data_IF_572181134053
#
_entry.id   IF_572181134053
#
_cell.length_a   1.000
_cell.length_b   1.000
_cell.length_c   1.000
_cell.angle_alpha   90.00
_cell.angle_beta   90.00
_cell.angle_gamma   90.00
#
_symmetry.space_group_name_H-M   'P 1'
#
loop_
_entity.id
_entity.type
_entity.pdbx_description
1 polymer ?
#
# COMPACT_ATOMS: atom_id res chain seq x y z
N UNK A 1 -12.92 8.88 12.33
CA UNK A 1 -13.14 7.46 11.52
C UNK A 1 -12.98 8.05 10.01
N UNK A 2 -13.29 9.08 9.01
CA UNK A 2 -13.13 9.77 8.26
C UNK A 2 -11.74 9.12 7.75
N UNK A 3 -10.31 9.83 8.36
CA UNK A 3 -9.51 9.76 8.08
C UNK A 3 -8.89 8.31 7.88
N UNK A 4 -9.20 7.28 9.17
CA UNK A 4 -8.75 6.02 9.31
C UNK A 4 -8.86 5.43 8.21
N UNK A 5 -10.31 5.53 7.30
CA UNK A 5 -10.94 5.07 6.07
C UNK A 5 -9.98 5.35 5.08
N UNK A 6 -9.86 6.25 5.05
CA UNK A 6 -9.07 6.95 3.86
C UNK A 6 -7.60 6.27 3.63
N UNK A 7 -7.37 6.03 5.19
CA UNK A 7 -6.00 5.43 5.09
C UNK A 7 -5.62 3.87 4.77
N UNK A 8 -7.08 3.14 5.16
CA UNK A 8 -7.26 1.98 4.86
C UNK A 8 -7.18 1.87 3.30
N UNK A 9 -8.06 2.70 2.91
CA UNK A 9 -8.60 2.69 1.40
C UNK A 9 -6.75 3.06 0.21
N UNK A 10 -6.12 3.71 0.98
CA UNK A 10 -4.90 4.39 0.41
C UNK A 10 -4.17 2.84 0.62
N UNK A 11 -4.05 2.33 1.39
CA UNK A 11 -3.43 1.23 1.95
C UNK A 11 -3.63 0.00 1.09
N UNK A 12 -5.19 0.23 0.79
CA UNK A 12 -6.07 -0.88 -0.66
C UNK A 12 -5.10 -0.50 -1.80
N UNK A 13 -5.02 0.18 -1.92
CA UNK A 13 -5.03 0.92 -3.47
C UNK A 13 -3.32 0.29 -3.65
N UNK A 14 -2.08 0.67 -2.75
CA UNK A 14 -0.64 0.62 -2.60
C UNK A 14 -0.99 -0.95 -2.78
N UNK A 15 -1.45 -1.86 -1.98
CA UNK A 15 -1.53 -3.28 -1.96
C UNK A 15 -1.77 -3.72 -3.32
N UNK A 16 -2.87 -3.33 -4.06
CA UNK A 16 -3.42 -3.79 -5.38
C UNK A 16 -2.09 -3.70 -6.29
N UNK A 17 -1.33 -2.62 -6.52
CA UNK A 17 0.17 -2.90 -7.58
C UNK A 17 0.97 -4.40 -6.71
N UNK A 18 1.33 -4.55 -5.28
CA UNK A 18 1.60 -6.10 -5.32
C UNK A 18 1.07 -6.94 -5.23
N UNK A 19 -0.69 -7.13 -5.20
CA UNK A 19 -1.10 -8.58 -5.46
C UNK A 19 -0.96 -8.77 -7.14
N UNK A 20 -1.09 -7.80 -7.99
CA UNK A 20 -1.11 -8.17 -9.30
C UNK A 20 0.14 -8.49 -9.95
N UNK A 21 1.57 -7.95 -9.06
CA UNK A 21 2.66 -8.67 -9.12
C UNK A 21 3.09 -9.82 -8.54
N UNK A 22 2.31 -9.82 -7.52
CA UNK A 22 2.61 -11.11 -6.78
C UNK A 22 1.32 -12.61 -7.99
N UNK A 23 0.41 -11.89 -8.55
CA UNK A 23 0.03 -12.81 -9.34
C UNK A 23 0.16 -13.68 -10.39
N UNK A 24 1.09 -12.42 -11.05
CA UNK A 24 2.05 -12.62 -12.05
C UNK A 24 3.47 -13.02 -11.79
N UNK A 25 3.96 -12.71 -10.48
CA UNK A 25 4.96 -14.24 -9.99
C UNK A 25 4.22 -15.19 -9.83
N UNK A 26 3.64 -15.63 -9.31
CA UNK A 26 3.04 -16.93 -9.30
C UNK A 26 2.96 -18.17 -10.58
N UNK A 27 2.48 -17.25 -11.93
CA UNK A 27 2.28 -17.84 -12.83
C UNK A 27 3.75 -17.85 -13.32
N UNK A 28 4.76 -17.22 -13.16
CA UNK A 28 5.87 -17.22 -13.65
C UNK A 28 6.72 -18.95 -12.64
N UNK A 29 6.31 -18.42 -11.86
CA UNK A 29 6.99 -19.71 -10.47
C UNK A 29 6.39 -20.94 -10.16
N UNK A 30 5.09 -21.19 -11.28
CA UNK A 30 4.20 -22.80 -11.66
C UNK A 30 5.68 -23.77 -11.03
N UNK A 31 6.10 -23.57 -11.32
CA UNK A 31 7.70 -25.03 -10.91
C UNK A 31 8.05 -25.32 -9.60
N UNK A 32 7.96 -23.82 -8.83
CA UNK A 32 8.71 -23.54 -7.20
C UNK A 32 7.59 -24.35 -6.22
N UNK A 33 8.35 -24.97 -5.11
CA UNK A 33 7.48 -25.33 -4.63
C UNK A 33 6.29 -24.22 -4.11
N UNK A 34 4.95 -25.01 -3.37
CA UNK A 34 4.16 -24.46 -3.31
C UNK A 34 3.89 -23.68 -1.91
N UNK A 35 4.73 -23.74 -0.82
CA UNK A 35 5.08 -22.99 0.27
C UNK A 35 5.32 -21.72 0.24
N UNK A 36 6.57 -21.37 -1.13
CA UNK A 36 6.23 -20.06 -1.29
C UNK A 36 5.50 -19.10 -2.03
N UNK A 37 4.40 -20.01 -2.59
CA UNK A 37 2.75 -19.07 -3.41
C UNK A 37 2.20 -18.28 -1.84
N UNK A 38 2.28 -19.15 -0.56
CA UNK A 38 1.51 -18.91 0.72
C UNK A 38 2.74 -17.84 1.39
N UNK A 39 4.19 -17.79 1.18
CA UNK A 39 4.88 -16.70 1.60
C UNK A 39 4.76 -15.72 0.88
N UNK A 40 4.39 -15.40 -0.29
CA UNK A 40 4.29 -14.08 -1.28
C UNK A 40 2.89 -14.07 -0.95
N UNK A 41 1.82 -14.28 -0.74
CA UNK A 41 0.29 -13.92 -0.03
C UNK A 41 0.68 -13.50 1.65
N UNK A 42 1.60 -13.79 2.57
CA UNK A 42 2.45 -13.50 3.88
C UNK A 42 2.53 -11.90 3.75
N UNK A 43 3.63 -11.67 2.42
CA UNK A 43 4.28 -10.03 2.20
C UNK A 43 2.72 -9.37 1.93
N UNK A 44 1.77 -10.06 0.70
CA UNK A 44 0.32 -9.14 0.45
C UNK A 44 -0.36 -8.66 2.10
N UNK A 45 -0.08 -9.83 2.59
CA UNK A 45 -0.69 -9.39 4.18
C UNK A 45 -0.37 -8.13 4.80
N UNK A 46 0.87 -8.95 4.85
CA UNK A 46 1.74 -7.65 5.69
C UNK A 46 1.71 -5.98 5.14
N UNK A 47 1.60 -5.83 4.04
CA UNK A 47 1.04 -4.99 3.30
C UNK A 47 -0.14 -3.95 3.55
N UNK A 48 -1.16 -5.07 3.09
CA UNK A 48 -2.52 -4.95 3.99
C UNK A 48 -2.44 -4.10 4.90
N UNK A 49 -1.84 -4.77 6.36
CA UNK A 49 -2.11 -4.58 7.92
C UNK A 49 -0.95 -3.64 8.46
N UNK A 50 -0.04 -3.55 7.86
CA UNK A 50 1.31 -2.58 8.41
C UNK A 50 1.13 -0.90 8.04
N UNK A 51 0.73 -0.56 8.41
CA UNK A 51 0.83 1.70 7.92
C UNK A 51 1.91 1.92 7.99
N UNK A 52 2.74 1.05 8.25
CA UNK A 52 4.29 1.55 8.09
C UNK A 52 4.74 1.12 6.96
N UNK A 53 5.63 1.87 6.16
CA UNK A 53 6.42 2.18 5.04
C UNK A 53 7.73 2.61 5.28
N UNK A 54 9.30 1.92 4.64
CA UNK A 54 9.93 2.94 4.65
C UNK A 54 10.34 3.55 3.10
N UNK A 55 10.59 4.09 3.06
CA UNK A 55 10.68 5.32 1.74
C UNK A 55 12.13 4.66 1.01
N UNK A 56 11.98 4.33 -0.28
CA UNK A 56 13.04 3.89 -1.76
C UNK A 56 13.02 4.23 -2.37
N UNK A 57 13.88 4.30 -3.13
CA UNK A 57 14.37 4.84 -4.30
C UNK A 57 14.02 3.57 -4.73
N UNK A 58 13.96 2.23 -4.82
CA UNK A 58 14.14 1.11 -5.23
C UNK A 58 11.96 0.83 -5.36
N UNK A 59 11.56 1.44 -4.93
CA UNK A 59 10.17 1.26 -4.57
C UNK A 59 9.14 1.58 -6.10
N UNK A 60 8.73 0.35 -6.26
CA UNK A 60 7.82 0.47 -7.35
C UNK A 60 6.38 0.40 -7.36
N UNK A 61 5.86 0.89 -6.31
CA UNK A 61 4.63 1.25 -5.79
C UNK A 61 4.80 3.30 -6.53
N UNK A 62 3.78 3.48 -7.43
CA UNK A 62 3.45 4.75 -8.13
C UNK A 62 3.32 6.04 -7.07
N UNK A 63 2.36 5.69 -6.16
CA UNK A 63 2.00 6.75 -5.36
C UNK A 63 1.76 6.20 -3.67
N UNK A 64 2.58 6.42 -2.42
CA UNK A 64 2.30 6.31 -1.43
C UNK A 64 0.72 6.75 -1.00
N UNK A 65 -0.09 7.46 -0.95
CA UNK A 65 -0.88 8.37 -0.78
C UNK A 65 -1.37 9.40 -1.66
N UNK A 66 -2.15 8.14 -2.57
CA UNK A 66 -3.34 8.43 -3.75
C UNK A 66 -4.53 9.41 -3.52
N UNK A 67 -4.90 9.89 -2.33
CA UNK A 67 -6.08 10.10 -1.83
C UNK A 67 -5.48 11.22 -0.29
N UNK A 68 -5.02 12.34 -0.64
CA UNK A 68 -5.01 12.79 0.71
C UNK A 68 -5.99 13.33 1.76
N UNK A 69 -5.64 12.91 2.84
CA UNK A 69 -6.84 13.19 4.05
C UNK A 69 -7.33 14.53 4.38
N UNK A 70 -6.54 15.37 3.29
CA UNK A 70 -7.32 17.01 3.65
C UNK A 70 -7.89 16.90 2.37
N UNK A 71 -8.21 15.91 1.06
CA UNK A 71 -8.90 16.18 0.20
C UNK A 71 -10.51 16.73 0.67
N UNK A 72 -10.84 16.81 1.48
CA UNK A 72 -12.22 16.77 2.06
C UNK A 72 -12.16 18.96 2.60
N UNK A 73 -11.44 19.21 2.40
CA UNK A 73 -10.86 20.64 2.61
C UNK A 73 -10.31 21.58 1.53
N UNK A 74 -9.72 20.56 0.62
CA UNK A 74 -9.24 21.43 -0.57
C UNK A 74 -10.60 21.84 -1.60
N UNK A 75 -10.33 23.45 -2.20
CA UNK A 75 -11.23 23.84 -3.24
C UNK A 75 -11.36 23.38 -4.44
N UNK A 76 -9.80 22.85 -5.12
CA UNK A 76 -9.48 21.79 -6.35
C UNK A 76 -9.33 20.04 -5.42
N UNK A 77 -10.37 18.83 -5.41
CA UNK A 77 -9.80 18.02 -5.08
C UNK A 77 -9.36 17.25 -5.93
N UNK A 78 -8.22 16.95 -5.82
CA UNK A 78 -7.40 16.05 -6.71
C UNK A 78 -7.19 14.44 -6.23
N UNK A 79 -6.58 13.29 -6.52
CA UNK A 79 -6.02 12.47 -6.43
C UNK A 79 -4.38 12.33 -7.34
N UNK A 80 -3.55 11.88 -6.35
CA UNK A 80 -1.83 11.41 -6.89
C UNK A 80 -1.69 9.89 -7.20
N UNK A 81 -2.43 9.27 -8.06
CA UNK A 81 -2.25 7.82 -8.28
C UNK A 81 -0.54 7.73 -8.69
N UNK A 82 0.33 8.74 -8.70
CA UNK A 82 1.65 8.33 -9.22
C UNK A 82 1.64 7.96 -11.18
N UNK A 83 0.80 8.23 -11.68
CA UNK A 83 0.62 7.68 -13.10
C UNK A 83 -0.18 8.63 -13.86
N UNK A 84 1.10 9.72 -14.37
CA UNK A 84 -0.03 10.75 -14.84
C UNK A 84 -0.86 10.95 -16.14
N UNK A 85 -0.60 9.78 -16.54
CA UNK A 85 -1.61 8.78 -17.75
C UNK A 85 -3.47 8.51 -16.60
N UNK A 86 -3.15 8.61 -16.11
CA UNK A 86 -4.62 8.26 -14.59
C UNK A 86 -4.97 9.63 -14.39
N UNK A 87 -3.59 10.30 -14.09
CA UNK A 87 -4.06 11.78 -12.78
C UNK A 87 -4.52 12.65 -13.70
N UNK A 88 -4.43 12.64 -14.87
CA UNK A 88 -5.01 13.60 -16.29
C UNK A 88 -6.27 13.00 -16.18
N UNK A 89 -6.93 11.93 -16.33
CA UNK A 89 -7.96 11.21 -16.95
C UNK A 89 -9.12 11.66 -15.75
N UNK A 90 -8.70 11.61 -14.59
CA UNK A 90 -9.39 11.39 -13.11
C UNK A 90 -9.60 12.48 -12.53
N UNK A 91 -8.54 13.47 -12.23
CA UNK A 91 -8.77 14.90 -11.76
C UNK A 91 -9.65 15.62 -12.29
N UNK A 92 -10.06 16.01 -13.72
CA UNK A 92 -10.96 16.69 -14.37
C UNK A 92 -12.31 16.26 -13.69
N UNK A 93 -12.61 14.99 -13.70
CA UNK A 93 -13.44 14.79 -13.28
C UNK A 93 -13.92 14.53 -11.94
N UNK A 94 -12.95 14.26 -11.13
CA UNK A 94 -13.32 14.46 -9.33
C UNK A 94 -13.16 16.03 -9.36
N UNK A 95 -12.43 17.19 -9.59
CA UNK A 95 -12.94 18.28 -9.99
C UNK A 95 -14.18 18.74 -10.17
N UNK A 96 -14.59 18.42 -11.59
CA UNK A 96 -15.66 19.20 -11.62
C UNK A 96 -17.33 18.53 -11.15
N UNK A 97 -17.22 17.92 -10.43
CA UNK A 97 -18.21 16.66 -9.41
C UNK A 97 -17.90 17.49 -8.15
N UNK A 98 -16.99 17.34 -7.82
CA UNK A 98 -17.04 17.56 -6.06
C UNK A 98 -16.05 18.57 -5.95
N UNK A 99 -15.86 19.74 -7.04
CA UNK A 99 -15.43 21.20 -6.57
C UNK A 99 -16.74 21.73 -5.60
N UNK A 100 -16.55 22.43 -4.56
CA UNK A 100 -17.37 23.07 -3.94
C UNK A 100 -17.67 24.19 -4.68
N UNK A 101 -19.53 24.45 -5.02
CA UNK A 101 -19.41 25.87 -4.80
C UNK A 101 -19.70 26.94 -4.58
N UNK A 102 -19.10 27.92 -5.23
CA UNK A 102 -18.77 29.31 -4.71
C UNK A 102 -19.91 29.85 -3.11
N UNK A 103 -21.12 29.08 -3.66
CA UNK A 103 -22.36 29.68 -2.70
C UNK A 103 -22.37 28.59 -1.74
N UNK A 104 -22.20 27.39 -1.95
CA UNK A 104 -22.13 26.66 -1.15
C UNK A 104 -21.03 26.40 -0.15
N UNK A 105 -21.40 26.61 1.53
CA UNK A 105 -20.05 26.57 2.43
C UNK A 105 -19.72 25.15 2.46
N UNK A 106 -19.89 24.14 1.99
CA UNK A 106 -19.49 22.79 2.43
C UNK A 106 -19.02 21.79 0.85
N UNK A 107 -17.55 21.39 1.14
CA UNK A 107 -17.19 20.40 0.06
C UNK A 107 -18.13 19.15 0.26
N UNK A 108 -18.59 18.99 -1.56
CA UNK A 108 -19.56 17.22 -1.17
C UNK A 108 -19.15 16.39 -0.47
N UNK A 109 -17.37 16.12 -0.20
CA UNK A 109 -16.58 15.05 0.25
C UNK A 109 -17.02 15.35 1.51
N UNK A 110 -16.77 16.29 2.40
CA UNK A 110 -16.99 16.52 3.50
C UNK A 110 -18.18 15.75 3.89
N UNK A 111 -19.24 15.23 3.04
CA UNK A 111 -20.38 14.41 3.24
C UNK A 111 -20.59 13.17 2.84
N UNK A 112 -19.92 12.82 2.13
CA UNK A 112 -18.99 11.24 1.49
C UNK A 112 -18.39 10.86 1.55
N UNK A 113 -17.50 11.18 2.39
CA UNK A 113 -16.53 10.05 2.74
C UNK A 113 -16.92 9.56 3.94
N UNK A 114 -17.44 10.31 5.32
CA UNK A 114 -17.83 10.11 6.29
C UNK A 114 -18.90 8.92 6.21
N UNK A 115 -19.52 8.92 5.03
CA UNK A 115 -21.07 7.79 4.87
C UNK A 115 -20.61 6.62 4.24
N UNK A 116 -19.42 6.75 3.35
CA UNK A 116 -18.62 5.65 2.87
C UNK A 116 -17.86 5.07 3.97
N UNK A 117 -17.69 5.89 4.87
CA UNK A 117 -16.65 5.24 6.12
C UNK A 117 -17.71 4.15 6.60
N UNK A 118 -18.75 4.96 7.24
CA UNK A 118 -19.91 3.95 7.99
C UNK A 118 -19.85 2.61 6.93
N UNK A 119 -20.83 3.12 5.60
CA UNK A 119 -20.73 1.93 5.04
C UNK A 119 -19.90 1.04 5.00
N UNK A 120 -18.63 1.40 4.73
CA UNK A 120 -16.88 -0.02 5.39
C UNK A 120 -17.49 -0.63 6.64
N UNK A 121 -17.55 0.18 7.58
CA UNK A 121 -17.63 -0.14 9.08
C UNK A 121 -18.66 -1.37 9.46
N UNK A 122 -20.13 -1.10 8.31
CA UNK A 122 -21.03 -2.24 8.21
C UNK A 122 -20.95 -3.06 7.64
N UNK A 123 -20.05 -3.16 6.87
CA UNK A 123 -19.58 -4.30 5.82
C UNK A 123 -18.37 -4.90 6.24
N UNK A 124 -17.51 -4.39 7.76
CA UNK A 124 -16.49 -5.30 8.13
C UNK A 124 -17.69 -6.27 9.34
N UNK A 125 -18.57 -5.58 9.87
CA UNK A 125 -19.59 -5.94 10.90
C UNK A 125 -20.43 -6.97 10.10
N UNK A 126 -21.00 -7.52 9.30
CA UNK A 126 -21.52 -8.34 8.31
C UNK A 126 -20.42 -9.42 8.19
N UNK A 127 -19.58 -9.39 7.56
CA UNK A 127 -18.61 -10.23 7.12
C UNK A 127 -18.11 -10.81 8.42
N UNK A 128 -17.92 -10.41 9.77
CA UNK A 128 -17.09 -10.62 11.10
C UNK A 128 -18.57 -11.54 11.68
N UNK A 129 -19.97 -10.83 11.68
CA UNK A 129 -20.75 -11.62 11.93
C UNK A 129 -21.09 -13.09 11.39
N UNK A 130 -20.97 -12.89 9.53
CA UNK A 130 -21.29 -13.70 8.86
C UNK A 130 -20.31 -15.01 9.40
N UNK A 131 -18.78 -15.08 9.64
CA UNK A 131 -17.82 -15.62 10.39
C UNK A 131 -18.36 -16.15 11.69
N UNK A 132 -18.98 -15.25 12.29
CA UNK A 132 -19.00 -15.94 13.79
C UNK A 132 -19.76 -16.71 13.86
N UNK A 133 -21.49 -16.80 13.02
CA UNK A 133 -22.42 -16.95 13.16
C UNK A 133 -22.42 -18.91 12.59
N UNK A 134 -21.36 -18.57 11.58
CA UNK A 134 -20.44 -20.00 10.50
C UNK A 134 -19.84 -20.99 11.63
N UNK A 135 -19.18 -20.33 11.68
CA UNK A 135 -18.22 -21.16 13.36
C UNK A 135 -19.46 -21.68 14.38
N UNK A 136 -20.11 -20.98 14.86
CA UNK A 136 -20.71 -21.52 15.85
C UNK A 136 -22.04 -22.31 15.43
N UNK A 137 -22.35 -22.19 14.70
CA UNK A 137 -23.10 -22.90 13.79
C UNK A 137 -22.46 -24.38 13.59
N UNK A 138 -20.84 -24.44 12.69
CA UNK A 138 -20.07 -25.42 13.01
C UNK A 138 -19.87 -26.42 13.95
N UNK A 139 -19.27 -25.43 14.66
CA UNK A 139 -19.30 -25.84 16.40
C UNK A 139 -20.45 -27.10 16.99
N UNK A 140 -21.70 -26.50 16.96
CA UNK A 140 -22.72 -27.37 16.91
C UNK A 140 -22.88 -28.30 16.59
N UNK A 141 -22.69 -28.74 15.36
CA UNK A 141 -22.61 -29.97 14.51
C UNK A 141 -21.82 -31.03 14.71
N UNK A 142 -20.51 -30.38 15.65
CA UNK A 142 -19.60 -31.27 15.99
C UNK A 142 -19.46 -31.76 17.52
N UNK A 143 -20.72 -31.14 18.10
CA UNK A 143 -20.94 -30.93 19.33
C UNK A 143 -21.18 -32.49 20.20
N UNK A 144 -21.83 -33.62 19.06
CA UNK A 144 -21.50 -34.92 19.34
C UNK A 144 -21.21 -35.73 18.96
N UNK A 145 -19.63 -35.29 18.73
CA UNK A 145 -18.55 -36.01 18.26
C UNK A 145 -17.50 -37.05 18.99
N UNK A 146 -17.16 -38.28 18.58
CA UNK A 146 -16.73 -38.95 19.69
C UNK A 146 -15.27 -39.08 19.20
N UNK A 147 -14.64 -38.89 20.47
CA UNK A 147 -13.11 -38.95 20.95
C UNK A 147 -12.64 -40.27 20.14
N UNK A 148 -11.56 -40.59 18.87
CA UNK A 148 -10.61 -41.68 18.95
C UNK A 148 -9.54 -41.71 19.37
N UNK A 149 -8.71 -41.09 19.35
CA UNK A 149 -7.68 -40.57 19.61
C UNK A 149 -6.94 -39.00 19.67
N UNK A 150 -6.03 -38.75 20.79
CA UNK A 150 -5.92 -37.53 21.40
C UNK A 150 -6.44 -35.96 20.61
N UNK A 151 -6.06 -35.86 19.35
CA UNK A 151 -6.86 -34.16 18.49
C UNK A 151 -7.86 -34.81 17.48
N UNK A 152 -8.19 -36.43 17.64
CA UNK A 152 -8.48 -36.67 16.61
C UNK A 152 -10.45 -37.40 16.94
N UNK A 153 -11.17 -37.19 16.22
CA UNK A 153 -13.26 -37.25 16.83
C UNK A 153 -13.62 -37.64 15.15
N UNK A 154 -14.63 -38.28 15.59
CA UNK A 154 -15.63 -38.90 14.21
C UNK A 154 -16.47 -37.97 14.56
N UNK A 155 -17.16 -38.02 12.99
CA UNK A 155 -18.83 -37.06 13.71
C UNK A 155 -19.47 -37.65 12.38
N UNK A 156 -20.64 -37.84 12.60
CA UNK A 156 -21.55 -38.36 11.63
C UNK A 156 -21.98 -37.18 11.20
N UNK A 157 -22.27 -35.72 11.21
CA UNK A 157 -23.10 -34.78 10.89
C UNK A 157 -22.28 -33.97 9.84
N UNK A 158 -20.70 -35.02 9.53
CA UNK A 158 -19.86 -33.90 8.55
C UNK A 158 -19.50 -34.85 7.12
N UNK A 159 -19.48 -34.28 6.87
CA UNK A 159 -19.29 -34.95 4.81
C UNK A 159 -17.90 -34.55 4.62
N UNK A 160 -16.86 -34.07 5.13
CA UNK A 160 -15.59 -33.95 4.99
C UNK A 160 -15.09 -33.76 6.11
N UNK A 161 -13.42 -34.13 5.97
CA UNK A 161 -12.41 -33.71 7.41
C UNK A 161 -12.31 -32.57 7.28
N UNK A 162 -12.28 -31.70 8.32
CA UNK A 162 -11.62 -30.62 8.42
C UNK A 162 -10.72 -30.49 10.00
N UNK A 163 -10.58 -29.07 10.63
CA UNK A 163 -9.58 -28.85 11.79
C UNK A 163 -10.75 -27.84 12.14
N UNK A 164 -11.04 -27.86 13.58
CA UNK A 164 -11.36 -26.81 14.24
C UNK A 164 -11.02 -26.41 15.51
N UNK A 165 -10.86 -24.94 15.85
CA UNK A 165 -10.69 -24.67 17.26
C UNK A 165 -9.34 -23.96 17.03
N UNK A 166 -9.06 -22.62 17.83
CA UNK A 166 -7.66 -21.84 17.85
C UNK A 166 -6.90 -21.90 18.40
N UNK A 167 -7.09 -22.36 20.12
CA UNK A 167 -5.90 -22.64 21.00
C UNK A 167 -5.75 -24.74 20.68
N UNK A 168 -7.12 -24.90 20.52
CA UNK A 168 -6.80 -26.43 20.68
C UNK A 168 -6.95 -27.31 19.76
N UNK A 169 -6.60 -27.52 18.37
CA UNK A 169 -7.31 -27.47 17.39
C UNK A 169 -7.42 -28.85 17.20
N UNK A 170 -8.49 -29.03 17.06
CA UNK A 170 -9.09 -30.81 16.59
C UNK A 170 -9.54 -31.07 15.37
N UNK A 171 -9.00 -32.62 14.84
CA UNK A 171 -9.32 -32.80 13.60
C UNK A 171 -10.54 -33.31 13.58
N UNK A 172 -11.44 -33.29 12.46
CA UNK A 172 -12.82 -33.88 12.40
C UNK A 172 -12.85 -35.11 11.78
N UNK A 173 -13.10 -36.16 11.56
CA UNK A 173 -13.54 -36.64 10.23
C UNK A 173 -14.66 -37.41 10.16
N UNK A 174 -15.64 -37.61 8.93
CA UNK A 174 -16.91 -38.38 8.82
C UNK A 174 -16.35 -39.82 8.90
N UNK A 175 -17.57 -40.25 9.93
CA UNK A 175 -17.88 -41.55 10.40
C UNK A 175 -17.54 -42.75 8.99
N UNK A 176 -18.61 -42.48 7.78
CA UNK A 176 -18.30 -43.28 6.72
C UNK A 176 -17.07 -43.48 6.22
N UNK A 177 -15.87 -43.05 6.52
CA UNK A 177 -14.71 -42.35 6.22
C UNK A 177 -13.54 -44.21 5.52
N UNK A 178 -13.16 -44.55 4.65
CA UNK A 178 -13.01 -45.84 4.46
C UNK A 178 -11.65 -45.66 4.87
N UNK A 179 -11.43 -46.99 6.24
CA UNK A 179 -10.47 -47.02 6.69
C UNK A 179 -9.16 -47.42 5.94
N UNK A 180 -8.89 -47.60 4.46
CA UNK A 180 -7.86 -47.58 3.83
C UNK A 180 -7.50 -46.12 3.62
N UNK A 181 -8.36 -44.98 3.68
CA UNK A 181 -8.31 -43.78 2.88
C UNK A 181 -7.73 -43.03 4.58
N UNK A 182 -7.97 -43.23 5.39
CA UNK A 182 -7.77 -42.71 6.94
C UNK A 182 -6.68 -42.46 6.87
N UNK A 183 -5.40 -43.09 7.07
CA UNK A 183 -3.70 -42.50 7.20
C UNK A 183 -3.21 -41.73 6.54
N UNK A 184 -4.39 -41.18 5.22
CA UNK A 184 -3.75 -40.18 4.33
C UNK A 184 -4.30 -39.07 4.41
N UNK A 185 -5.62 -39.13 5.02
CA UNK A 185 -6.85 -37.76 5.48
C UNK A 185 -6.11 -37.40 6.53
N UNK A 186 -5.69 -37.88 7.26
CA UNK A 186 -4.76 -37.67 8.96
C UNK A 186 -3.55 -37.20 8.54
N UNK A 187 -2.64 -37.28 7.54
CA UNK A 187 -1.27 -37.11 7.22
C UNK A 187 -1.81 -35.60 6.19
N UNK A 188 -3.03 -35.54 5.72
CA UNK A 188 -3.13 -34.57 5.13
C UNK A 188 -3.53 -33.43 6.61
N UNK A 189 -4.51 -33.29 7.54
CA UNK A 189 -4.85 -32.33 8.64
C UNK A 189 -3.64 -32.52 9.26
N UNK A 190 -2.51 -33.68 9.62
CA UNK A 190 -1.74 -32.69 10.23
C UNK A 190 -0.83 -32.10 9.48
N UNK A 191 -0.77 -32.12 7.96
CA UNK A 191 -0.05 -31.35 7.46
C UNK A 191 -0.34 -29.61 7.67
N UNK A 192 -1.76 -29.64 7.62
CA UNK A 192 -2.07 -28.28 7.75
C UNK A 192 -1.66 -27.89 9.41
N UNK A 193 -2.31 -28.74 10.30
CA UNK A 193 -1.54 -28.23 11.60
C UNK A 193 -0.49 -28.24 12.11
N UNK A 194 0.29 -28.85 12.15
CA UNK A 194 1.84 -28.28 11.20
C UNK A 194 2.59 -27.32 10.79
N UNK A 195 1.86 -26.39 9.89
CA UNK A 195 2.02 -25.13 9.03
C UNK A 195 1.19 -24.15 9.87
N UNK A 196 0.44 -24.17 10.75
CA UNK A 196 -0.68 -23.56 11.73
C UNK A 196 -1.44 -22.70 10.89
N UNK A 197 -1.80 -23.54 9.55
CA UNK A 197 -2.84 -23.11 8.51
C UNK A 197 -4.26 -22.49 9.54
N UNK A 198 -4.67 -23.23 10.84
CA UNK A 198 -5.63 -22.77 11.35
C UNK A 198 -5.83 -21.91 11.87
N UNK A 199 -4.59 -20.93 11.45
CA UNK A 199 -4.10 -19.32 11.92
C UNK A 199 -3.97 -18.31 10.67
N UNK A 200 -3.26 -18.52 9.68
CA UNK A 200 -3.07 -18.12 8.34
C UNK A 200 -4.55 -18.03 7.66
N UNK A 201 -5.63 -18.63 7.46
CA UNK A 201 -6.95 -18.78 6.97
C UNK A 201 -8.21 -17.68 7.55
N UNK A 202 -7.70 -17.73 9.02
CA UNK A 202 -8.96 -16.67 10.07
C UNK A 202 -8.41 -15.11 9.69
N UNK A 203 -7.11 -15.38 9.65
CA UNK A 203 -6.12 -14.17 9.53
C UNK A 203 -6.34 -13.75 8.15
N UNK A 204 -6.08 -14.05 7.06
CA UNK A 204 -6.59 -13.51 5.41
C UNK A 204 -8.26 -13.50 5.56
N UNK A 205 -8.90 -13.99 6.13
CA UNK A 205 -9.91 -13.43 6.07
C UNK A 205 -10.24 -12.22 6.70
N UNK A 206 -9.87 -12.02 7.96
CA UNK A 206 -9.64 -10.66 8.68
C UNK A 206 -9.24 -9.42 7.63
N UNK A 207 -8.12 -10.02 7.34
CA UNK A 207 -7.52 -8.72 5.90
C UNK A 207 -8.56 -8.56 5.11
N UNK A 208 -9.31 -9.63 4.26
CA UNK A 208 -10.51 -9.58 3.48
C UNK A 208 -11.69 -8.66 4.08
N UNK A 209 -11.89 -8.88 5.30
CA UNK A 209 -12.78 -8.62 5.94
C UNK A 209 -12.88 -6.61 6.34
N UNK A 210 -11.63 -6.68 6.36
CA UNK A 210 -10.97 -5.11 6.71
C UNK A 210 -11.46 -4.31 4.92
N UNK A 211 -10.80 -4.83 4.16
CA UNK A 211 -10.58 -4.28 2.78
C UNK A 211 -11.74 -5.04 1.68
N UNK A 212 -12.52 -5.37 2.15
CA UNK A 212 -13.45 -6.33 1.83
C UNK A 212 -14.19 -5.47 0.47
N UNK A 213 -14.15 -3.93 0.26
CA UNK A 213 -14.61 -3.34 -1.06
C UNK A 213 -13.58 -3.26 -2.40
N UNK A 214 -12.37 -3.94 -1.76
CA UNK A 214 -11.17 -4.28 -3.18
C UNK A 214 -11.35 -5.74 -3.41
N UNK A 215 -11.57 -5.78 -4.71
CA UNK A 215 -11.81 -7.38 -5.65
C UNK A 215 -10.94 -7.76 -5.50
N UNK A 216 -9.67 -7.03 -5.97
CA UNK A 216 -8.04 -8.02 -5.60
C UNK A 216 -8.19 -8.89 -4.66
N UNK A 217 -8.55 -8.19 -3.23
CA UNK A 217 -8.10 -8.77 -2.17
C UNK A 217 -8.98 -9.97 -1.97
N UNK A 218 -10.14 -10.07 -2.62
CA UNK A 218 -10.98 -11.19 -2.65
C UNK A 218 -10.39 -12.29 -3.51
N UNK A 219 -9.60 -12.05 -4.69
CA UNK A 219 -9.05 -13.05 -5.63
C UNK A 219 -7.61 -13.39 -4.53
N UNK A 220 -7.16 -12.56 -4.05
CA UNK A 220 -5.97 -12.76 -3.08
C UNK A 220 -6.28 -14.12 -1.68
N UNK A 221 -7.43 -13.66 -1.46
CA UNK A 221 -8.32 -14.76 -0.13
C UNK A 221 -8.39 -16.75 -0.87
N UNK A 222 -9.09 -16.13 -2.42
CA UNK A 222 -8.94 -17.18 -3.22
C UNK A 222 -7.93 -18.37 -3.12
N UNK A 223 -7.12 -17.50 -3.52
CA UNK A 223 -5.61 -17.73 -4.41
C UNK A 223 -4.68 -18.60 -2.63
N UNK A 224 -4.96 -17.52 -1.98
CA UNK A 224 -4.09 -18.08 -0.68
C UNK A 224 -4.64 -19.44 -0.06
N UNK A 225 -5.98 -19.34 -0.05
CA UNK A 225 -6.61 -20.75 0.14
C UNK A 225 -6.10 -22.18 -0.67
N UNK A 226 -6.47 -22.14 -1.94
CA UNK A 226 -5.76 -22.53 -3.07
C UNK A 226 -4.33 -23.14 -2.58
N UNK A 227 -3.35 -22.18 -2.96
CA UNK A 227 -1.87 -22.44 -2.34
C UNK A 227 -1.84 -22.99 -1.18
N UNK A 228 -2.74 -23.18 0.08
CA UNK A 228 -2.23 -23.58 1.32
C UNK A 228 -2.74 -25.16 0.99
N UNK A 229 -3.74 -25.09 0.53
CA UNK A 229 -3.75 -26.59 -0.28
C UNK A 229 -2.95 -27.11 -1.07
N UNK A 230 -2.82 -26.64 -1.90
CA UNK A 230 -1.28 -27.20 -2.76
C UNK A 230 0.06 -27.87 -2.13
N UNK A 231 -0.02 -26.55 -1.04
CA UNK A 231 1.20 -26.79 -0.18
C UNK A 231 1.10 -28.23 0.86
N UNK A 232 -0.32 -27.95 1.24
CA UNK A 232 -0.21 -29.21 2.13
C UNK A 232 0.07 -30.72 1.41
N UNK A 233 -0.53 -30.80 0.52
CA UNK A 233 -0.41 -31.71 -0.67
C UNK A 233 1.18 -31.70 -0.82
N UNK A 234 2.21 -30.84 -1.38
CA UNK A 234 3.32 -31.06 -1.58
C UNK A 234 3.70 -31.69 -0.13
N UNK A 235 3.75 -30.70 1.40
CA UNK A 235 4.39 -31.25 2.03
C UNK A 235 4.11 -33.74 2.14
N UNK A 236 2.76 -33.57 1.99
CA UNK A 236 2.21 -35.43 2.34
C UNK A 236 2.87 -36.41 1.27
N UNK A 237 3.32 -35.71 0.30
CA UNK A 237 3.67 -36.70 -1.11
C UNK A 237 4.94 -36.71 -1.05
N UNK A 238 5.87 -35.76 -0.33
CA UNK A 238 7.60 -35.18 -0.58
C UNK A 238 7.45 -37.05 0.31
N UNK A 239 7.19 -37.41 0.82
CA UNK A 239 7.34 -38.60 1.29
C UNK A 239 7.01 -39.83 0.97
N UNK A 240 6.10 -39.85 0.34
CA UNK A 240 5.43 -41.15 -0.70
C UNK A 240 6.04 -41.53 -1.59
N UNK A 241 5.47 -43.06 -1.46
CA UNK A 241 6.24 -43.50 -3.16
C UNK A 241 5.17 -43.44 -4.09
N UNK A 242 5.07 -44.01 -5.31
CA UNK A 242 4.28 -43.66 -5.85
C UNK A 242 2.97 -44.36 -6.85
N UNK A 243 2.92 -45.61 -5.16
CA UNK A 243 1.37 -46.42 -5.47
C UNK A 243 0.56 -45.52 -4.32
N UNK A 244 1.40 -45.54 -3.20
CA UNK A 244 1.16 -44.49 -2.27
C UNK A 244 0.39 -42.96 -2.40
N UNK A 245 0.82 -42.15 -3.24
CA UNK A 245 0.62 -41.17 -4.28
C UNK A 245 -0.92 -41.02 -5.03
N UNK A 246 -1.23 -42.42 -5.91
CA UNK A 246 -2.21 -42.83 -6.45
C UNK A 246 -3.32 -43.09 -5.59
N UNK A 247 -3.21 -43.50 -3.87
CA UNK A 247 -4.00 -43.75 -3.30
C UNK A 247 -4.22 -42.58 -2.08
N UNK A 248 -3.26 -41.92 -2.07
CA UNK A 248 -3.56 -40.16 -1.83
C UNK A 248 -4.40 -39.48 -2.43
N UNK A 249 -4.44 -39.57 -4.05
CA UNK A 249 -5.23 -38.65 -4.87
C UNK A 249 -6.78 -39.47 -4.67
N UNK A 250 -6.99 -40.92 -4.57
CA UNK A 250 -7.92 -41.50 -4.42
C UNK A 250 -8.75 -41.10 -3.01
N UNK A 251 -8.09 -40.89 -2.12
CA UNK A 251 -8.59 -40.06 -0.68
C UNK A 251 -9.02 -39.16 -0.67
N UNK A 252 -8.43 -37.97 -1.90
CA UNK A 252 -8.41 -36.59 -2.15
C UNK A 252 -10.18 -36.28 -2.96
N UNK A 253 -10.29 -37.31 -4.12
CA UNK A 253 -11.20 -37.47 -4.90
C UNK A 253 -12.50 -38.35 -3.94
N UNK A 254 -12.28 -38.91 -2.92
CA UNK A 254 -13.73 -39.60 -2.44
C UNK A 254 -14.32 -38.55 -1.33
N UNK A 255 -13.03 -37.65 -0.56
CA UNK A 255 -13.62 -36.28 -0.15
C UNK A 255 -14.23 -35.36 -0.55
N UNK A 256 -14.17 -35.51 -2.12
CA UNK A 256 -14.58 -34.21 -2.71
C UNK A 256 -16.11 -34.52 -3.63
N UNK A 257 -16.19 -36.20 -3.73
CA UNK A 257 -17.52 -36.43 -4.69
C UNK A 257 -19.24 -36.00 -3.53
N UNK A 258 -18.82 -36.24 -1.88
CA UNK A 258 -19.87 -36.18 -1.12
C UNK A 258 -20.44 -34.58 -1.06
N UNK A 259 -20.01 -33.53 -2.12
CA UNK A 259 -20.06 -32.12 -1.44
C UNK A 259 -21.20 -31.80 -1.91
N UNK A 260 -22.47 -32.00 -2.15
CA UNK A 260 -23.75 -31.35 -2.03
C UNK A 260 -24.22 -30.25 -1.57
N UNK A 261 -23.91 -29.95 -0.18
CA UNK A 261 -24.36 -29.14 0.41
C UNK A 261 -23.35 -28.41 1.40
N UNK A 262 -21.91 -28.09 0.97
CA UNK A 262 -21.46 -27.37 2.22
C UNK A 262 -22.03 -26.07 2.57
N UNK A 263 -22.11 -25.52 3.97
CA UNK A 263 -22.40 -24.40 3.99
C UNK A 263 -20.97 -23.54 3.81
N UNK A 264 -20.49 -22.71 2.96
CA UNK A 264 -19.42 -22.14 2.81
C UNK A 264 -19.14 -20.97 3.95
N UNK A 265 -18.24 -22.15 5.13
CA UNK A 265 -17.80 -21.21 6.41
C UNK A 265 -16.18 -20.51 5.52
N UNK A 266 -16.58 -19.49 5.76
CA UNK A 266 -15.10 -18.52 5.37
C UNK A 266 -14.17 -19.03 6.23
N UNK A 267 -13.79 -19.37 7.24
CA UNK A 267 -12.75 -20.38 7.88
C UNK A 267 -12.54 -21.72 7.55
N UNK A 268 -13.99 -22.25 6.89
CA UNK A 268 -13.28 -24.08 6.09
C UNK A 268 -13.45 -23.80 4.93
N UNK A 269 -12.85 -22.89 4.20
CA UNK A 269 -12.50 -23.01 2.65
C UNK A 269 -11.91 -24.20 2.53
N UNK A 270 -12.44 -25.21 2.31
CA UNK A 270 -11.80 -26.83 1.68
C UNK A 270 -11.86 -26.32 0.12
N UNK A 271 -11.14 -26.64 -0.45
CA UNK A 271 -11.31 -27.20 -2.03
C UNK A 271 -12.35 -26.21 -2.96
N UNK A 272 -10.95 -25.39 -3.41
CA UNK A 272 -11.04 -24.94 -5.02
C UNK A 272 -10.23 -25.71 -5.64
N UNK A 273 -10.74 -26.70 -6.60
CA UNK A 273 -9.94 -27.18 -7.21
C UNK A 273 -9.31 -28.63 -6.97
N UNK A 274 -9.97 -29.55 -6.86
CA UNK A 274 -9.53 -30.95 -6.94
C UNK A 274 -9.13 -31.46 -7.58
N UNK A 275 -9.30 -31.48 -9.00
CA UNK A 275 -8.58 -31.59 -10.32
C UNK A 275 -7.82 -31.16 -10.10
N UNK A 276 -7.17 -29.90 -9.80
CA UNK A 276 -5.49 -29.92 -9.98
C UNK A 276 -4.80 -30.47 -8.87
N UNK A 277 -5.45 -30.48 -7.56
CA UNK A 277 -4.55 -30.94 -6.67
C UNK A 277 -4.33 -32.27 -7.14
N UNK A 278 -5.14 -33.22 -7.64
CA UNK A 278 -4.81 -34.45 -8.29
C UNK A 278 -4.15 -34.68 -8.83
N UNK A 279 -4.00 -33.42 -9.89
CA UNK A 279 -2.84 -33.75 -11.26
C UNK A 279 -1.58 -33.08 -11.04
N UNK A 280 -1.50 -32.06 -9.71
CA UNK A 280 -0.39 -32.15 -9.10
C UNK A 280 0.53 -33.06 -8.24
N UNK A 281 -0.42 -33.92 -7.48
CA UNK A 281 0.05 -35.08 -6.65
C UNK A 281 0.71 -35.91 -7.49
N UNK A 282 -0.28 -36.52 -8.74
CA UNK A 282 0.30 -37.43 -9.59
C UNK A 282 1.54 -37.09 -10.72
N UNK A 283 1.40 -35.74 -10.64
CA UNK A 283 2.37 -34.88 -11.91
C UNK A 283 3.74 -34.91 -10.78
N UNK A 284 3.67 -34.39 -9.48
CA UNK A 284 4.56 -34.11 -8.36
C UNK A 284 5.89 -34.70 -8.88
N UNK A 285 7.49 -33.93 -9.06
CA UNK A 285 8.42 -34.01 -8.79
C UNK A 285 8.93 -32.77 -8.04
N UNK A 286 10.49 -33.61 -7.37
CA UNK A 286 11.15 -32.40 -6.74
C UNK A 286 11.27 -31.55 -6.72
N UNK A 287 11.20 -30.12 -6.72
CA UNK A 287 11.86 -28.96 -7.67
C UNK A 287 13.32 -29.31 -7.13
N UNK A 288 14.31 -28.43 -8.34
CA UNK A 288 15.68 -28.52 -8.63
C UNK A 288 15.98 -26.93 -7.44
N UNK A 289 17.30 -27.28 -7.12
CA UNK A 289 17.72 -26.17 -5.99
C UNK A 289 17.73 -24.97 -6.71
N UNK A 290 18.09 -24.85 -7.65
CA UNK A 290 18.07 -23.82 -8.58
C UNK A 290 16.60 -22.98 -8.50
N UNK A 291 15.42 -23.86 -8.86
CA UNK A 291 14.59 -23.03 -8.84
C UNK A 291 14.05 -22.82 -7.70
N UNK A 292 14.20 -23.26 -6.73
CA UNK A 292 13.86 -22.70 -5.25
C UNK A 292 14.74 -21.78 -4.80
N UNK A 293 16.26 -21.41 -5.22
CA UNK A 293 16.72 -20.42 -5.31
C UNK A 293 16.37 -19.32 -6.21
N UNK A 294 16.14 -19.33 -7.47
CA UNK A 294 15.25 -17.99 -7.71
C UNK A 294 13.97 -17.43 -7.13
N UNK A 295 13.26 -18.40 -6.95
CA UNK A 295 11.96 -18.23 -5.98
C UNK A 295 11.99 -17.50 -5.21
N UNK A 296 13.11 -17.92 -3.88
CA UNK A 296 13.41 -17.07 -2.61
C UNK A 296 14.12 -15.59 -3.15
N UNK A 297 14.81 -15.36 -3.97
CA UNK A 297 15.55 -14.80 -4.39
C UNK A 297 14.57 -13.28 -4.58
N UNK A 298 13.51 -13.84 -6.10
CA UNK A 298 12.64 -12.69 -6.68
C UNK A 298 11.61 -12.64 -5.38
N UNK A 299 10.98 -13.37 -4.55
CA UNK A 299 10.34 -13.24 -3.30
C UNK A 299 10.92 -11.79 -2.15
N UNK A 300 12.07 -12.03 -2.39
CA UNK A 300 12.90 -11.24 -1.32
C UNK A 300 12.90 -9.70 -2.29
N UNK A 301 12.95 -9.60 -3.41
CA UNK A 301 13.52 -8.28 -4.32
C UNK A 301 12.00 -7.80 -4.59
N UNK A 302 10.67 -8.47 -4.64
CA UNK A 302 9.23 -8.17 -4.55
C UNK A 302 8.88 -7.51 -3.44
N UNK A 303 9.38 -8.28 -1.83
CA UNK A 303 9.15 -7.77 -0.89
C UNK A 303 9.70 -6.10 -0.64
N UNK A 304 11.21 -6.24 -0.74
CA UNK A 304 11.90 -5.17 -1.26
C UNK A 304 11.28 -3.89 -2.04
N UNK A 305 10.90 -4.16 -3.00
CA UNK A 305 10.16 -2.98 -4.04
C UNK A 305 8.41 -2.74 -3.94
N UNK A 306 8.13 -3.49 -3.36
CA UNK A 306 6.56 -3.03 -2.92
C UNK A 306 6.19 -3.07 -1.07
N UNK A 307 7.07 -3.47 -0.30
CA UNK A 307 6.75 -2.77 1.08
C UNK A 307 7.12 -1.39 1.43
N UNK A 308 8.31 -0.81 0.60
CA UNK A 308 8.95 0.16 0.62
C UNK A 308 7.89 0.86 -0.15
N UNK A 309 7.68 2.42 0.25
CA UNK A 309 7.27 3.66 -0.65
C UNK A 309 8.13 4.59 -1.49
N UNK A 310 7.56 5.14 -2.40
CA UNK A 310 8.67 5.95 -3.19
C UNK A 310 9.08 7.00 -2.57
N UNK A 311 10.12 7.34 -2.42
CA UNK A 311 10.54 8.84 -2.47
C UNK A 311 9.74 9.89 -2.14
N UNK A 312 9.11 10.76 -1.37
CA UNK A 312 8.12 11.62 -0.72
C UNK A 312 8.61 12.67 -1.76
N UNK A 313 9.67 13.17 -2.49
CA UNK A 313 9.97 14.32 -3.24
C UNK A 313 9.70 13.87 -4.95
N UNK A 314 8.63 14.42 -5.73
CA UNK A 314 8.90 14.03 -6.93
C UNK A 314 10.00 14.15 -8.03
N UNK A 315 10.65 15.05 -7.76
CA UNK A 315 11.61 15.78 -8.77
C UNK A 315 13.00 15.19 -8.37
N UNK A 316 13.84 14.64 -9.04
CA UNK A 316 14.96 13.83 -8.86
C UNK A 316 15.85 15.26 -8.96
N UNK A 317 16.49 15.70 -7.97
CA UNK A 317 17.18 16.73 -7.75
C UNK A 317 18.72 16.57 -8.98
N UNK A 318 19.14 15.88 -8.76
CA UNK A 318 20.58 15.63 -9.59
C UNK A 318 20.45 15.89 -11.23
N UNK A 319 18.88 15.52 -11.49
CA UNK A 319 18.75 16.28 -12.87
C UNK A 319 18.59 17.33 -13.52
N UNK A 320 18.03 18.40 -12.18
CA UNK A 320 17.73 19.93 -12.06
C UNK A 320 18.72 20.61 -12.87
N UNK A 321 18.02 21.42 -14.31
CA UNK A 321 19.00 22.10 -14.51
C UNK A 321 18.50 23.29 -14.62
N UNK A 322 19.04 24.61 -13.39
CA UNK A 322 18.45 25.71 -13.22
C UNK A 322 18.92 26.45 -14.20
N UNK A 323 18.05 27.30 -14.43
CA UNK A 323 18.07 28.49 -15.57
C UNK A 323 18.38 30.01 -15.16
N UNK A 324 17.64 30.42 -13.92
CA UNK A 324 17.19 31.42 -12.92
C UNK A 324 17.29 30.94 -11.58
N UNK A 325 17.83 31.85 -10.71
CA UNK A 325 17.82 31.77 -9.35
C UNK A 325 17.69 33.24 -8.50
N UNK A 326 16.42 33.05 -7.80
CA UNK A 326 15.97 34.53 -7.31
C UNK A 326 16.11 34.47 -5.81
N UNK A 327 16.84 35.47 -4.86
CA UNK A 327 16.42 35.10 -3.10
C UNK A 327 15.50 36.33 -3.37
N UNK A 328 14.60 36.08 -1.93
CA UNK A 328 13.65 36.70 -1.66
C UNK A 328 13.56 36.92 0.37
N UNK A 329 14.14 37.88 0.71
CA UNK A 329 14.45 37.89 2.15
C UNK A 329 13.50 38.86 2.73
N UNK A 330 12.45 38.28 3.61
CA UNK A 330 11.40 39.19 4.78
C UNK A 330 12.12 39.75 5.85
N UNK A 331 12.94 39.45 6.50
CA UNK A 331 14.16 39.41 7.47
C UNK A 331 13.84 41.03 8.30
N UNK A 332 14.23 41.87 6.89
CA UNK A 332 14.74 43.37 7.15
C UNK A 332 12.96 44.32 7.70
N UNK A 333 13.01 45.09 8.24
CA UNK A 333 12.19 45.94 8.68
C UNK A 333 12.42 47.27 7.55
N UNK A 334 13.34 47.09 6.63
CA UNK A 334 13.09 48.29 5.07
C UNK A 334 12.36 47.37 4.24
N UNK A 335 11.72 46.25 4.16
CA UNK A 335 10.79 45.60 3.11
C UNK A 335 11.45 44.24 2.60
N UNK A 336 10.56 43.57 1.91
CA UNK A 336 11.43 42.25 1.08
C UNK A 336 12.51 42.87 0.46
N UNK A 337 14.22 42.46 0.44
CA UNK A 337 15.10 42.35 -0.36
C UNK A 337 14.87 41.10 -1.61
N UNK A 338 15.09 41.61 -2.54
CA UNK A 338 15.53 40.54 -3.53
C UNK A 338 16.73 40.59 -4.23
N UNK A 339 17.89 39.49 -4.93
CA UNK A 339 18.48 39.63 -5.38
C UNK A 339 18.86 38.39 -6.48
N UNK A 340 19.03 38.47 -8.05
CA UNK A 340 19.28 37.40 -8.64
C UNK A 340 20.84 36.64 -8.48
N UNK A 341 20.76 35.57 -8.51
CA UNK A 341 21.94 34.82 -8.15
C UNK A 341 22.95 34.94 -9.35
N UNK A 342 24.15 34.81 -9.51
CA UNK A 342 25.22 35.03 -10.25
C UNK A 342 25.28 33.67 -11.04
N UNK A 343 26.31 33.45 -12.40
CA UNK A 343 26.48 31.93 -12.92
C UNK A 343 26.91 31.24 -11.50
N UNK A 344 28.23 31.73 -10.75
CA UNK A 344 29.00 31.01 -10.46
C UNK A 344 28.37 30.36 -8.93
N UNK A 345 27.28 31.30 -8.94
CA UNK A 345 26.06 31.18 -7.53
C UNK A 345 25.09 29.81 -7.61
N UNK A 346 25.19 30.31 -8.98
CA UNK A 346 23.62 29.45 -9.93
C UNK A 346 24.84 27.76 -9.55
N UNK A 347 25.95 27.64 -10.38
CA UNK A 347 26.70 26.84 -10.14
C UNK A 347 27.14 26.11 -8.80
N UNK A 348 27.68 26.45 -7.70
CA UNK A 348 27.52 26.43 -6.66
C UNK A 348 26.23 25.67 -6.17
N UNK A 349 25.07 26.35 -6.26
CA UNK A 349 23.76 25.67 -5.75
C UNK A 349 23.55 24.52 -6.40
N UNK A 350 23.47 24.50 -7.40
CA UNK A 350 23.50 22.98 -8.76
C UNK A 350 23.98 21.67 -7.80
N UNK A 351 25.56 21.96 -7.41
CA UNK A 351 26.37 21.47 -7.08
C UNK A 351 25.42 20.69 -5.38
N UNK A 352 25.18 21.48 -4.86
CA UNK A 352 24.35 21.87 -3.43
C UNK A 352 22.94 20.76 -3.41
N UNK A 353 22.19 21.12 -4.33
CA UNK A 353 21.00 20.59 -4.44
C UNK A 353 21.08 19.00 -4.52
N UNK A 354 22.03 19.03 -5.77
CA UNK A 354 21.98 17.27 -6.11
C UNK A 354 22.46 16.08 -4.83
N UNK A 355 22.91 16.66 -4.27
CA UNK A 355 23.10 15.93 -2.97
C UNK A 355 22.04 15.98 -1.34
N UNK A 356 20.75 16.89 -1.85
CA UNK A 356 20.18 17.52 -0.82
C UNK A 356 19.41 16.69 -0.22
N UNK A 357 19.22 16.59 1.27
CA UNK A 357 18.33 15.02 1.82
C UNK A 357 17.24 16.09 1.87
N UNK A 358 15.42 15.38 1.59
CA UNK A 358 14.46 15.95 1.90
C UNK A 358 13.67 14.81 2.27
N UNK A 359 12.97 15.33 3.06
CA UNK A 359 12.51 14.75 4.46
C UNK A 359 11.10 14.62 3.92
N UNK A 360 10.00 14.33 5.05
CA UNK A 360 8.29 14.44 4.02
C UNK A 360 7.77 15.50 4.15
N UNK A 361 6.43 15.22 3.31
CA UNK A 361 5.79 16.11 3.16
C UNK A 361 5.11 16.82 4.34
N UNK A 362 5.42 18.14 4.69
CA UNK A 362 5.34 18.81 5.71
C UNK A 362 3.81 19.56 5.83
N UNK A 363 2.67 19.23 5.81
CA UNK A 363 1.48 20.38 5.85
C UNK A 363 1.09 21.75 7.01
N UNK A 364 2.12 21.18 8.02
CA UNK A 364 2.14 22.40 9.10
C UNK A 364 2.36 24.08 8.48
N UNK A 365 3.46 23.56 7.37
CA UNK A 365 4.14 25.10 6.82
C UNK A 365 2.64 25.67 6.56
N UNK A 366 1.72 24.70 5.64
CA UNK A 366 0.70 25.44 4.31
C UNK A 366 0.16 26.80 5.75
N UNK A 367 0.21 27.83 4.61
CA UNK A 367 -0.78 29.25 5.42
C UNK A 367 0.56 29.95 5.99
N UNK A 368 1.79 29.23 6.23
CA UNK A 368 2.59 30.27 6.86
C UNK A 368 3.75 31.15 5.80
N UNK A 369 4.10 32.44 6.24
CA UNK A 369 4.92 33.13 5.53
C UNK A 369 6.19 33.06 5.90
N UNK A 370 7.00 32.41 5.09
CA UNK A 370 8.64 32.32 4.97
C UNK A 370 9.32 33.71 5.52
N UNK A 371 9.77 33.63 6.04
CA UNK A 371 10.88 34.72 6.36
C UNK A 371 12.49 34.91 5.44
N UNK A 372 12.27 34.11 4.92
CA UNK A 372 13.48 34.36 3.43
C UNK A 372 12.72 32.81 2.19
N UNK A 373 13.53 33.21 0.42
CA UNK A 373 12.80 32.04 0.22
C UNK A 373 13.95 32.10 -1.22
N UNK A 374 14.36 31.42 -1.96
CA UNK A 374 15.57 30.80 -2.78
C UNK A 374 14.26 30.35 -3.98
N UNK A 375 13.90 31.12 -5.40
CA UNK A 375 12.93 31.16 -6.47
C UNK A 375 14.10 30.35 -7.30
N UNK A 376 14.04 29.11 -7.15
CA UNK A 376 14.58 28.51 -9.12
C UNK A 376 13.88 28.40 -10.11
N UNK A 377 14.05 28.62 -11.49
CA UNK A 377 13.15 28.35 -12.48
C UNK A 377 14.23 27.24 -13.09
N UNK A 378 13.43 26.27 -13.48
CA UNK A 378 14.41 24.89 -14.29
C UNK A 378 14.15 25.47 -15.58
N UNK A 379 15.38 24.70 -16.54
CA UNK A 379 14.85 24.92 -18.10
C UNK A 379 13.80 24.35 -18.41
N UNK A 380 13.03 23.54 -17.64
CA UNK A 380 11.84 22.35 -18.20
C UNK A 380 10.38 23.29 -17.78
N UNK A 381 10.53 24.77 -17.42
CA UNK A 381 9.56 25.93 -17.17
C UNK A 381 9.33 25.63 -15.91
N UNK A 382 9.64 24.61 -14.80
CA UNK A 382 9.01 24.17 -13.38
C UNK A 382 9.76 24.99 -12.78
N UNK A 383 8.67 25.73 -11.38
CA UNK A 383 9.35 26.63 -10.78
C UNK A 383 9.79 25.60 -9.45
N UNK A 384 10.66 25.91 -8.76
CA UNK A 384 11.07 25.08 -7.24
C UNK A 384 11.16 26.38 -6.26
N UNK A 385 11.02 25.75 -5.21
CA UNK A 385 10.98 27.69 -4.65
C UNK A 385 11.37 26.51 -3.01
N UNK A 386 12.59 27.05 -2.16
CA UNK A 386 13.32 26.73 -0.88
C UNK A 386 12.69 27.92 -0.17
N UNK A 387 11.98 27.46 0.53
CA UNK A 387 11.83 28.55 1.87
C UNK A 387 12.18 28.48 3.21
N UNK A 388 12.74 29.17 4.16
CA UNK A 388 12.77 29.32 5.36
C UNK A 388 11.85 29.88 5.99
N UNK A 389 11.44 29.17 7.55
CA UNK A 389 10.47 29.41 8.19
C UNK A 389 10.82 30.04 9.57
N UNK A 390 11.98 29.32 10.14
CA UNK A 390 12.26 29.75 11.29
C UNK A 390 13.69 31.39 11.35
N UNK A 391 13.64 32.08 12.30
CA UNK A 391 14.28 33.13 12.00
C UNK A 391 16.21 32.47 12.38
N UNK A 392 15.88 31.77 13.26
CA UNK A 392 17.16 30.67 13.66
C UNK A 392 17.76 29.40 12.68
N UNK A 393 17.16 29.56 11.31
CA UNK A 393 17.31 28.61 10.06
C UNK A 393 17.73 26.77 10.27
N UNK A 394 16.27 26.48 11.49
CA UNK A 394 16.12 25.06 11.91
C UNK A 394 15.39 24.59 11.07
N UNK A 395 14.05 25.75 10.16
CA UNK A 395 12.95 25.08 9.71
C UNK A 395 13.41 25.95 8.48
N UNK A 396 13.46 24.41 7.43
CA UNK A 396 13.47 25.04 5.78
C UNK A 396 12.62 23.84 5.08
N UNK A 397 12.44 23.70 4.33
CA UNK A 397 11.01 23.21 2.83
C UNK A 397 11.25 23.80 1.86
N UNK A 398 10.91 22.91 0.48
CA UNK A 398 10.81 22.90 -0.49
C UNK A 398 9.38 23.29 -1.08
N UNK A 399 9.12 24.37 -1.74
CA UNK A 399 7.52 24.31 -2.10
C UNK A 399 7.77 23.63 -3.69
N UNK A 400 6.92 22.69 -3.71
CA UNK A 400 7.08 22.48 -5.45
C UNK A 400 5.40 21.51 -5.22
N UNK A 401 4.99 22.56 -6.49
CA UNK A 401 3.31 21.48 -7.04
C UNK A 401 2.44 22.13 -5.64
N UNK A 402 2.36 23.22 -4.87
CA UNK A 402 1.70 23.91 -3.68
C UNK A 402 2.05 22.75 -2.41
N UNK A 403 3.10 21.64 -2.73
CA UNK A 403 3.27 21.40 -1.39
C UNK A 403 4.57 20.97 -0.87
N UNK A 404 4.88 21.37 0.75
CA UNK A 404 6.29 21.84 1.49
C UNK A 404 6.58 20.43 1.51
N UNK A 405 8.21 20.43 1.57
CA UNK A 405 8.97 18.89 1.70
C UNK A 405 9.88 19.73 2.64
N UNK A 406 9.88 19.20 4.19
CA UNK A 406 10.87 19.45 4.81
C UNK A 406 12.40 18.99 4.06
N UNK A 407 13.26 20.43 4.33
CA UNK A 407 14.37 19.83 4.17
C UNK A 407 15.27 19.61 5.65
N UNK A 408 16.10 18.33 5.59
CA UNK A 408 16.86 17.82 6.73
C UNK A 408 18.26 17.87 6.77
N UNK A 409 18.74 18.58 5.90
CA UNK A 409 20.01 19.09 5.41
C UNK A 409 20.84 20.53 6.38
N UNK A 410 21.22 19.97 7.30
CA UNK A 410 21.84 21.53 8.22
C UNK A 410 22.52 22.13 7.06
N UNK A 411 23.65 21.87 6.74
CA UNK A 411 24.20 22.39 5.94
C UNK A 411 23.67 23.31 4.62
N UNK A 412 22.78 22.44 3.78
CA UNK A 412 22.04 23.21 2.68
C UNK A 412 21.36 24.68 3.77
N UNK A 413 20.84 23.89 4.85
CA UNK A 413 19.69 25.13 5.27
C UNK A 413 20.57 26.38 5.86
N UNK A 414 21.45 25.94 6.42
CA UNK A 414 23.12 27.87 6.61
C UNK A 414 22.90 28.52 5.60
N UNK A 415 23.33 27.68 4.23
CA UNK A 415 23.94 27.81 2.92
C UNK A 415 22.79 29.13 2.60
N UNK A 416 21.14 28.23 2.62
CA UNK A 416 20.37 29.00 1.80
C UNK A 416 19.77 30.36 2.61
N UNK A 417 20.19 30.37 4.03
CA UNK A 417 20.07 31.39 4.46
C UNK A 417 20.91 32.53 4.41
N UNK A 418 22.41 32.14 4.03
CA UNK A 418 23.05 33.26 4.08
C UNK A 418 22.94 33.59 2.55
N UNK A 419 22.71 32.89 1.57
CA UNK A 419 22.39 33.09 0.23
C UNK A 419 21.35 34.20 0.06
N UNK A 420 20.38 34.23 0.74
CA UNK A 420 19.36 35.00 0.87
C UNK A 420 19.28 36.15 1.46
N UNK A 421 20.58 35.94 2.96
CA UNK A 421 20.91 37.38 3.68
C UNK A 421 22.08 38.02 2.87
N UNK A 422 22.09 37.29 1.56
CA UNK A 422 23.26 38.75 0.73
C UNK A 422 24.81 38.72 1.38
N UNK A 423 24.57 37.91 1.98
CA UNK A 423 26.17 37.64 3.12
C UNK A 423 27.27 37.30 1.77
N UNK A 424 26.78 36.78 0.80
CA UNK A 424 27.91 36.58 -0.39
C UNK A 424 28.45 37.36 -1.53
N UNK A 425 27.70 38.82 -1.36
CA UNK A 425 27.79 39.49 -2.23
C UNK A 425 28.60 40.83 -2.00
N UNK A 426 29.60 41.35 -2.42
CA UNK A 426 30.15 42.69 -2.48
C UNK A 426 29.78 43.82 -3.06
N UNK A 427 28.36 43.38 -4.41
CA UNK A 427 28.32 44.64 -4.94
C UNK A 427 26.41 44.64 -4.69
N UNK A 428 26.09 46.25 -4.21
CA UNK A 428 24.60 46.30 -3.97
C UNK A 428 24.38 46.79 -5.49
N UNK A 429 23.18 46.80 -5.98
CA UNK A 429 22.39 47.12 -7.57
C UNK A 429 21.61 48.22 -7.08
N UNK A 430 21.35 49.17 -7.83
CA UNK A 430 20.82 50.65 -7.53
C UNK A 430 19.51 50.01 -7.15
N UNK A 431 18.61 51.02 -6.71
CA UNK A 431 17.36 50.87 -5.84
C UNK A 431 16.22 51.36 -6.87
N UNK A 432 16.24 51.88 -8.28
CA UNK A 432 15.09 52.27 -8.84
C UNK A 432 14.57 51.45 -9.84
N UNK A 433 15.25 49.97 -9.27
CA UNK A 433 14.63 48.66 -10.14
C UNK A 433 13.61 47.91 -8.87
N UNK A 434 13.93 48.17 -7.88
CA UNK A 434 13.11 47.40 -7.13
C UNK A 434 11.59 47.58 -7.02
N UNK A 435 11.30 48.51 -6.82
CA UNK A 435 9.62 49.18 -6.68
C UNK A 435 9.20 48.63 -7.97
N UNK A 436 9.52 48.17 -8.91
CA UNK A 436 8.93 47.54 -10.06
C UNK A 436 8.70 46.01 -9.92
N UNK A 437 9.85 45.66 -9.28
CA UNK A 437 10.24 44.12 -8.81
C UNK A 437 9.30 43.76 -7.98
N UNK A 438 9.22 44.50 -6.98
CA UNK A 438 8.33 44.16 -5.89
C UNK A 438 6.83 44.31 -5.99
N UNK A 439 6.70 45.33 -6.95
CA UNK A 439 5.18 45.28 -7.23
C UNK A 439 4.30 43.90 -8.27
N UNK A 440 5.65 44.39 -9.18
CA UNK A 440 5.69 42.41 -10.25
C UNK A 440 5.48 41.37 -9.31
N UNK A 441 6.43 41.19 -7.92
CA UNK A 441 6.08 39.99 -7.51
C UNK A 441 5.00 39.91 -6.79
N UNK A 442 4.36 41.15 -5.99
CA UNK A 442 2.93 40.88 -5.14
C UNK A 442 1.78 40.82 -6.24
N UNK A 443 2.18 41.72 -7.58
CA UNK A 443 0.67 41.46 -8.17
C UNK A 443 0.96 39.46 -8.61
N UNK A 444 1.77 39.22 -8.98
CA UNK A 444 2.13 37.86 -9.74
C UNK A 444 1.73 36.76 -8.17
N UNK A 445 2.04 37.12 -6.71
CA UNK A 445 1.93 36.70 -5.83
C UNK A 445 0.46 36.45 -5.68
N UNK A 446 -0.34 37.81 -5.48
CA UNK A 446 -1.84 38.25 -5.41
C UNK A 446 -2.88 37.30 -6.69
N UNK A 447 -1.94 37.59 -8.28
CA UNK A 447 -3.04 37.55 -9.45
C UNK A 447 -2.90 35.66 -9.28
N UNK A 448 -1.79 35.26 -8.43
CA UNK A 448 -2.36 33.13 -8.81
C UNK A 448 -3.12 32.98 -6.94
N UNK A 449 -3.39 34.10 -6.50
CA UNK A 449 -4.65 33.93 -5.34
C UNK A 449 -5.85 34.67 -5.89
N UNK A 450 -5.54 36.02 -6.62
CA UNK A 450 -6.95 36.30 -7.07
C UNK A 450 -7.48 36.10 -8.33
N UNK A 451 -6.94 35.45 -9.34
CA UNK A 451 -7.31 34.77 -10.56
C UNK A 451 -8.20 33.67 -10.62
N UNK A 452 -8.16 32.98 -9.65
CA UNK A 452 -9.11 31.83 -9.28
C UNK A 452 -10.45 32.01 -8.38
N UNK A 453 -10.82 33.24 -8.18
CA UNK A 453 -11.74 33.75 -7.26
C UNK A 453 -12.58 34.90 -6.97
N UNK A 454 -12.59 35.75 -8.10
CA UNK A 454 -12.88 36.89 -8.00
C UNK A 454 -13.41 37.33 -9.68
N UNK A 455 -14.07 36.83 -10.79
CA UNK A 455 -14.97 37.68 -11.71
C UNK A 455 -16.46 36.45 -11.54
N UNK A 456 -17.08 37.08 -10.90
CA UNK A 456 -18.82 36.60 -11.38
C UNK A 456 -19.33 37.11 -10.63
N UNK A 457 -19.58 38.79 -11.42
CA UNK A 457 -20.84 39.34 -10.77
C UNK A 457 -21.59 39.18 -12.33
#
# INVERSE_FOLDING_TARGET
>A
MSSFFLKIVNMSIAASWLILAVVLLRVVLKKAPKWINVLLWGIVAFRLICPFSFESALSLIPSAETISPEIMMDWTPEISTGVSSIDKVVNPIITDTFAPEPIASANPLQLLIPVLAIVWAIGIIAMLVYAAVSYFRLQKKVGASLSVRDNIWICDDIQTPFILGFFKPSIYIPSGTDEAQLPYIIAHENAHLKRCDHWWKPLGYLVLAIHWFNPLVWITYILLCRDIELACDEKVIRGLNQNESISYSEALLSCSVNRRTVMVCPLAFGEVGVKERVKNVLNYKKPAFWIVAIAVVSSIVLGVCFLTNPSSFPVKLDSVQISKARTMDFRTNSGPTTFQLSAAEIDELSSRIKNLKIGHKDQSLQGHTPFYSLHVDTKENDRITFSGFDSNGNQAAILYENVYYRITDSDFISYLQRICAGETRTESINETNVDTAIHNAIMEHNSDRYYKGVFAC
#
